data_IF_784590019373
#
_entry.id   IF_784590019373
#
_cell.length_a   1.000
_cell.length_b   1.000
_cell.length_c   1.000
_cell.angle_alpha   90.00
_cell.angle_beta   90.00
_cell.angle_gamma   90.00
#
_symmetry.space_group_name_H-M   'P 1'
#
loop_
_entity.id
_entity.type
_entity.pdbx_description
1 polymer ?
#
# COMPACT_ATOMS: atom_id res chain seq x y z
N UNK A 1 7.15 0.11 25.44
CA UNK A 1 5.75 -0.87 26.18
C UNK A 1 4.55 -0.48 25.48
N UNK A 2 4.00 0.67 25.61
CA UNK A 2 2.57 1.59 25.03
C UNK A 2 2.50 0.66 23.41
N UNK A 3 3.44 0.80 23.04
CA UNK A 3 3.58 0.64 21.51
C UNK A 3 3.30 -1.28 21.42
N UNK A 4 3.75 -1.67 22.14
CA UNK A 4 3.66 -3.64 22.11
C UNK A 4 1.97 -3.79 22.83
N UNK A 5 1.35 -2.69 23.64
CA UNK A 5 0.19 -3.36 24.39
C UNK A 5 -1.03 -2.60 23.64
N UNK A 6 -0.59 -1.32 22.55
CA UNK A 6 -1.81 -0.91 21.53
C UNK A 6 -1.67 -2.26 20.32
N UNK A 7 -0.49 -1.92 19.63
CA UNK A 7 -0.80 -3.40 18.71
C UNK A 7 -1.45 -4.75 18.78
N UNK A 8 -1.27 -5.22 20.16
CA UNK A 8 -1.90 -6.14 21.13
C UNK A 8 -3.42 -6.00 21.00
N UNK A 9 -3.32 -4.94 21.52
CA UNK A 9 -5.07 -4.70 21.54
C UNK A 9 -5.94 -4.53 20.48
N UNK A 10 -5.34 -3.93 19.59
CA UNK A 10 -5.95 -3.70 18.21
C UNK A 10 -5.77 -5.29 17.33
N UNK A 11 -4.98 -6.35 17.56
CA UNK A 11 -5.29 -7.30 17.08
C UNK A 11 -6.17 -8.21 17.56
N UNK A 12 -6.43 -8.10 19.03
CA UNK A 12 -7.34 -8.89 19.57
C UNK A 12 -8.23 -8.43 19.29
N UNK A 13 -8.82 -7.12 19.13
CA UNK A 13 -9.95 -6.00 18.60
C UNK A 13 -9.99 -6.73 17.08
N UNK A 14 -9.05 -6.86 16.19
CA UNK A 14 -9.58 -7.54 14.86
C UNK A 14 -10.04 -8.50 14.53
N UNK A 15 -9.25 -9.49 15.11
CA UNK A 15 -9.85 -10.90 15.18
C UNK A 15 -11.37 -11.07 15.77
N UNK A 16 -11.83 -10.50 16.76
CA UNK A 16 -13.09 -10.14 17.62
C UNK A 16 -14.13 -10.16 16.38
N UNK A 17 -13.50 -9.19 15.88
CA UNK A 17 -14.51 -8.59 15.00
C UNK A 17 -14.28 -9.09 13.25
N UNK A 18 -13.45 -9.76 13.05
CA UNK A 18 -13.30 -10.29 11.15
C UNK A 18 -12.61 -11.75 11.83
N UNK A 19 -13.55 -12.38 12.51
CA UNK A 19 -12.99 -14.29 12.21
C UNK A 19 -12.85 -14.70 11.50
N UNK A 20 -13.22 -14.63 10.01
CA UNK A 20 -13.08 -14.82 9.02
C UNK A 20 -11.78 -14.11 8.12
N UNK A 21 -10.81 -13.12 8.14
CA UNK A 21 -9.97 -12.46 8.20
C UNK A 21 -8.79 -13.18 8.48
N UNK A 22 -7.65 -12.57 7.00
CA UNK A 22 -6.92 -14.14 6.98
C UNK A 22 -5.60 -13.78 7.94
N UNK A 23 -5.43 -15.30 8.28
CA UNK A 23 -4.63 -15.11 9.68
C UNK A 23 -2.59 -15.03 9.03
N UNK A 24 -2.53 -14.95 7.66
CA UNK A 24 -1.43 -15.20 7.54
C UNK A 24 -0.52 -13.78 7.70
N UNK A 25 0.51 -13.75 7.55
CA UNK A 25 1.28 -13.17 7.15
C UNK A 25 1.32 -12.65 5.86
N UNK A 26 1.08 -11.29 5.53
CA UNK A 26 1.68 -10.87 4.40
C UNK A 26 3.12 -10.26 4.11
N UNK A 27 3.37 -10.84 3.13
CA UNK A 27 5.26 -10.46 2.75
C UNK A 27 5.33 -9.25 1.58
N UNK A 28 4.40 -9.36 0.93
CA UNK A 28 4.52 -8.92 -0.51
C UNK A 28 2.91 -7.99 -0.71
N UNK A 29 3.23 -6.07 -0.52
CA UNK A 29 2.57 -5.13 -0.44
C UNK A 29 2.60 -4.01 -2.06
N UNK A 30 1.38 -4.18 -2.50
CA UNK A 30 1.40 -2.92 -3.96
C UNK A 30 0.63 -1.66 -3.55
N UNK A 31 1.80 -0.67 -3.55
CA UNK A 31 0.44 0.72 -3.70
C UNK A 31 0.32 1.35 -4.74
N UNK A 32 -1.14 1.35 -5.19
CA UNK A 32 -1.54 2.10 -6.56
C UNK A 32 -1.38 3.30 -6.06
N UNK A 33 -1.17 4.46 -6.76
CA UNK A 33 -1.72 5.67 -6.92
C UNK A 33 -0.16 6.11 -5.84
N UNK A 34 0.53 6.38 -5.89
CA UNK A 34 1.88 7.26 -4.80
C UNK A 34 2.11 8.41 -4.66
N UNK A 35 0.97 8.94 -4.48
CA UNK A 35 0.14 10.29 -3.98
C UNK A 35 0.93 10.24 -2.14
N UNK A 36 0.80 11.39 -1.82
CA UNK A 36 1.17 11.77 -0.43
C UNK A 36 0.55 10.56 0.48
N UNK A 37 -0.51 9.77 0.92
CA UNK A 37 -1.00 8.97 1.56
C UNK A 37 -0.46 7.60 1.11
N UNK A 38 -0.05 6.94 -0.43
CA UNK A 38 0.48 6.27 -1.10
C UNK A 38 2.10 5.88 -0.71
N UNK A 39 2.66 7.50 0.01
CA UNK A 39 3.98 6.76 -0.25
C UNK A 39 4.33 6.58 0.95
N UNK A 40 3.32 7.57 2.20
CA UNK A 40 3.32 7.09 3.67
C UNK A 40 3.11 5.64 4.08
N UNK A 41 2.38 4.98 3.54
CA UNK A 41 1.73 3.75 3.73
C UNK A 41 2.98 2.63 2.89
N UNK A 42 3.48 2.82 1.76
CA UNK A 42 4.60 2.26 1.30
C UNK A 42 6.00 2.43 2.46
N UNK A 43 6.22 3.42 2.76
CA UNK A 43 7.67 3.52 3.75
C UNK A 43 6.87 2.94 5.01
N UNK A 44 6.06 2.90 5.34
CA UNK A 44 5.79 1.99 6.57
C UNK A 44 5.32 1.00 6.41
N UNK A 45 5.34 0.20 5.62
CA UNK A 45 5.17 -1.11 4.84
C UNK A 45 7.03 -1.84 5.11
N UNK A 46 7.42 -0.81 3.88
CA UNK A 46 9.01 -1.01 4.06
C UNK A 46 9.81 -0.90 5.65
N UNK A 47 9.27 -0.10 6.57
CA UNK A 47 10.02 -0.27 7.59
C UNK A 47 9.76 -1.78 8.98
N UNK A 48 8.09 -1.99 8.58
CA UNK A 48 7.24 -3.81 9.03
C UNK A 48 8.22 -4.30 8.26
N UNK A 49 9.06 -4.56 7.30
CA UNK A 49 9.72 -5.45 6.43
C UNK A 49 9.25 -6.59 5.35
N UNK A 50 8.21 -5.38 4.84
CA UNK A 50 7.48 -6.28 3.94
C UNK A 50 8.31 -5.48 2.53
N UNK A 51 8.12 -6.50 1.14
CA UNK A 51 8.51 -6.39 -0.09
C UNK A 51 7.50 -5.19 -0.21
N UNK A 52 7.72 -4.21 -0.67
CA UNK A 52 7.27 -3.21 -1.17
C UNK A 52 7.34 -2.70 -2.76
N UNK A 53 5.99 -2.66 -2.99
CA UNK A 53 5.58 -2.33 -4.85
C UNK A 53 4.89 -1.15 -4.77
N UNK A 54 4.88 -0.59 -6.16
CA UNK A 54 4.37 0.78 -6.09
C UNK A 54 4.31 0.78 -7.73
N UNK A 55 3.14 1.33 -8.09
CA UNK A 55 2.79 2.20 -9.15
C UNK A 55 1.79 2.96 -9.30
N UNK A 56 2.03 3.72 -10.45
CA UNK A 56 1.80 4.86 -11.29
C UNK A 56 0.07 4.45 -12.41
N UNK A 57 -0.73 5.45 -13.00
CA UNK A 57 -1.79 5.12 -13.61
C UNK A 57 -0.58 5.03 -15.17
N UNK A 58 0.43 5.50 -15.55
CA UNK A 58 1.48 5.61 -16.77
C UNK A 58 2.64 4.05 -16.16
N UNK A 59 3.50 4.01 -17.62
CA UNK A 59 4.23 2.86 -17.41
C UNK A 59 5.29 3.00 -15.78
N UNK A 60 6.04 2.30 -15.48
CA UNK A 60 6.75 1.92 -14.59
C UNK A 60 8.11 3.09 -13.72
N UNK A 61 8.79 3.24 -15.37
CA UNK A 61 9.85 3.94 -15.72
C UNK A 61 9.03 5.45 -15.40
N UNK A 62 8.45 6.16 -15.85
CA UNK A 62 7.82 7.22 -15.54
C UNK A 62 7.65 7.92 -13.77
N UNK A 63 7.86 6.87 -12.99
CA UNK A 63 7.61 6.62 -11.54
C UNK A 63 8.94 6.23 -10.91
N UNK A 64 9.78 5.80 -11.75
CA UNK A 64 10.87 4.96 -10.88
C UNK A 64 11.76 5.92 -10.08
N UNK A 65 12.59 6.76 -11.03
CA UNK A 65 13.52 8.22 -10.29
C UNK A 65 12.69 8.52 -9.15
N UNK A 66 11.13 8.84 -9.11
CA UNK A 66 10.46 9.49 -8.15
C UNK A 66 10.37 8.71 -6.83
N UNK A 67 10.26 6.67 -6.85
CA UNK A 67 9.87 5.73 -5.98
C UNK A 67 11.06 6.09 -5.17
N UNK A 68 12.71 5.53 -5.70
CA UNK A 68 13.88 5.54 -5.60
C UNK A 68 13.86 6.54 -4.42
N UNK A 69 13.71 7.91 -4.53
CA UNK A 69 13.80 9.14 -4.17
C UNK A 69 12.65 9.09 -2.52
N UNK A 70 11.96 9.22 -2.82
CA UNK A 70 10.46 9.48 -2.35
C UNK A 70 10.48 7.89 -0.85
N UNK A 71 10.56 6.96 -1.63
CA UNK A 71 10.61 5.53 -1.11
C UNK A 71 11.63 5.04 -1.11
N UNK A 72 12.79 5.13 -1.05
CA UNK A 72 13.83 3.83 -0.74
C UNK A 72 13.60 3.08 -0.59
N UNK A 73 13.96 1.51 -1.45
CA UNK A 73 13.65 0.48 -1.37
C UNK A 73 12.46 -0.22 -1.43
N UNK A 74 11.05 0.74 -2.60
CA UNK A 74 10.08 -0.11 -3.18
C UNK A 74 10.62 0.00 -4.36
N UNK A 75 9.77 -0.82 -4.82
CA UNK A 75 10.20 -1.44 -7.00
C UNK A 75 9.31 -0.33 -7.16
N UNK A 76 8.99 0.13 -8.72
CA UNK A 76 8.27 0.66 -9.29
C UNK A 76 7.86 -0.47 -10.19
N UNK A 77 6.79 -0.49 -10.60
CA UNK A 77 6.18 -1.39 -11.67
C UNK A 77 4.91 -1.04 -12.45
N UNK A 78 4.36 -1.77 -13.16
CA UNK A 78 3.05 -1.32 -13.62
C UNK A 78 2.35 -1.43 -12.92
N UNK A 79 0.96 -1.29 -13.44
CA UNK A 79 -0.33 -1.23 -12.33
C UNK A 79 -0.47 -3.03 -12.29
N UNK A 80 -0.63 -3.54 -13.18
CA UNK A 80 -0.91 -4.62 -14.10
C UNK A 80 -0.15 -5.91 -12.96
N UNK A 81 1.56 -5.18 -13.09
CA UNK A 81 2.21 -6.47 -12.30
C UNK A 81 2.16 -6.07 -10.77
N UNK A 82 1.82 -5.42 -10.94
CA UNK A 82 1.87 -4.93 -9.06
C UNK A 82 0.49 -5.64 -8.21
N UNK A 83 -0.64 -6.01 -9.36
CA UNK A 83 -1.66 -6.29 -8.60
C UNK A 83 -1.58 -7.73 -8.68
N UNK A 84 -0.88 -8.49 -9.95
CA UNK A 84 -0.76 -9.52 -10.34
C UNK A 84 -0.01 -10.52 -8.89
N UNK A 85 1.06 -9.78 -8.89
CA UNK A 85 2.35 -10.15 -7.83
C UNK A 85 1.56 -10.06 -5.74
N UNK A 86 1.19 -8.93 -5.46
CA UNK A 86 0.97 -8.94 -4.17
C UNK A 86 -0.56 -9.44 -3.55
N UNK A 87 -0.08 -9.59 -2.54
CA UNK A 87 -0.91 -10.41 -1.57
C UNK A 87 -1.93 -9.50 -0.65
N UNK A 88 -1.41 -8.01 -1.06
CA UNK A 88 -2.52 -7.16 -0.44
C UNK A 88 -2.36 -5.86 -1.31
N UNK A 89 -3.25 -5.16 -2.29
CA UNK A 89 -3.00 -4.20 -2.77
C UNK A 89 -3.94 -2.91 -2.13
N UNK A 90 -3.11 -1.97 -1.70
CA UNK A 90 -3.92 -0.52 -1.30
C UNK A 90 -3.53 0.73 -2.42
N UNK A 91 -4.88 0.97 -2.86
CA UNK A 91 -5.61 1.33 -3.51
C UNK A 91 -5.78 3.23 -2.91
N UNK A 92 -4.24 4.05 -2.90
CA UNK A 92 -4.62 5.44 -2.15
C UNK A 92 -5.07 6.51 -2.86
N UNK A 93 -6.64 6.00 -3.49
CA UNK A 93 -7.03 7.34 -4.32
C UNK A 93 -8.25 8.20 -3.82
N UNK A 94 -7.93 9.52 -4.10
CA UNK A 94 -8.71 10.31 -4.28
C UNK A 94 -10.38 10.43 -3.54
N UNK A 95 -11.15 9.49 -3.09
CA UNK A 95 -12.17 9.26 -2.71
C UNK A 95 -13.13 10.07 -3.40
N UNK A 96 -13.01 11.40 -2.78
CA UNK A 96 -13.88 12.84 -3.05
C UNK A 96 -13.47 13.02 -4.84
N UNK A 97 -12.96 12.36 -5.34
CA UNK A 97 -12.87 12.77 -7.05
C UNK A 97 -13.65 11.91 -7.88
N UNK A 98 -14.09 10.59 -7.11
CA UNK A 98 -14.53 9.38 -7.97
C UNK A 98 -16.13 9.59 -8.76
N UNK A 99 -16.59 10.55 -7.84
CA UNK A 99 -17.98 11.00 -8.42
C UNK A 99 -17.53 12.73 -9.38
N UNK A 100 -16.38 12.90 -9.34
CA UNK A 100 -16.57 14.31 -10.51
C UNK A 100 -16.03 14.01 -11.73
N UNK A 101 -17.20 14.86 -12.54
CA UNK A 101 -17.47 14.79 -13.64
C UNK A 101 -16.55 15.45 -14.93
N UNK A 102 -15.62 16.05 -14.36
CA UNK A 102 -14.25 15.93 -15.13
C UNK A 102 -13.17 15.36 -14.45
N UNK A 103 -13.44 13.99 -13.60
CA UNK A 103 -12.02 13.36 -13.42
C UNK A 103 -11.97 12.00 -14.54
N UNK A 104 -11.19 11.87 -15.43
CA UNK A 104 -10.84 10.51 -16.23
C UNK A 104 -11.64 9.40 -16.02
N UNK A 105 -12.53 8.62 -16.32
CA UNK A 105 -12.85 7.71 -16.06
C UNK A 105 -12.18 6.27 -16.73
#
# INVERSE_FOLDING_TARGET
>A
MLTATATAHLHDLHVRHRPGASKQRFEIVSTLAVGRVGAVAARTALAAGLDVHVAGSGPAEDIALLAEVVIPGARAMTAEDAVEDAEIVLIAVLLHKFNDPVWPR
#
